data_IF_829277998270
#
_entry.id   IF_829277998270
#
_cell.length_a   1.000
_cell.length_b   1.000
_cell.length_c   1.000
_cell.angle_alpha   90.00
_cell.angle_beta   90.00
_cell.angle_gamma   90.00
#
_symmetry.space_group_name_H-M   'P 1'
#
loop_
_entity.id
_entity.type
_entity.pdbx_description
1 polymer ?
#
# COMPACT_ATOMS: atom_id res chain seq x y z
N UNK A 1 2.52 20.45 -4.86
CA UNK A 1 3.40 18.80 -4.57
C UNK A 1 2.46 18.16 -4.47
N UNK A 2 1.76 17.44 -5.45
CA UNK A 2 0.57 16.72 -5.70
C UNK A 2 1.12 15.22 -6.21
N UNK A 3 0.80 14.12 -4.89
CA UNK A 3 1.57 13.41 -4.89
C UNK A 3 0.51 11.98 -4.76
N UNK A 4 0.45 10.96 -5.35
CA UNK A 4 -0.30 9.82 -5.55
C UNK A 4 0.12 8.81 -4.37
N UNK A 5 -0.60 8.39 -3.07
CA UNK A 5 -0.44 7.23 -2.79
C UNK A 5 -0.94 6.27 -2.60
N UNK A 6 -0.30 4.95 -2.82
CA UNK A 6 -0.88 3.32 -3.31
C UNK A 6 -0.55 2.90 -1.83
N UNK A 7 -1.93 2.99 -1.12
CA UNK A 7 -1.65 2.58 0.29
C UNK A 7 -1.99 0.72 0.70
N UNK A 8 -1.34 0.29 0.88
CA UNK A 8 -1.33 -1.37 1.31
C UNK A 8 -1.00 -1.68 2.82
N UNK A 9 -2.24 -2.45 3.40
CA UNK A 9 -1.97 -2.78 4.75
C UNK A 9 -0.98 -4.04 4.72
N UNK A 10 -0.29 -4.67 4.70
CA UNK A 10 0.23 -5.35 5.33
C UNK A 10 2.11 -5.96 5.39
N UNK A 11 2.76 -6.68 6.50
CA UNK A 11 3.90 -7.01 5.97
C UNK A 11 4.48 -8.26 6.69
N UNK A 12 3.53 -9.41 7.01
CA UNK A 12 3.65 -11.05 7.15
C UNK A 12 2.96 -11.69 6.37
N UNK A 13 3.60 -12.34 5.33
CA UNK A 13 3.27 -13.09 4.39
C UNK A 13 3.24 -12.96 3.30
N UNK A 14 3.26 -11.78 2.28
CA UNK A 14 3.31 -11.80 1.18
C UNK A 14 4.23 -11.26 0.11
N UNK A 15 5.07 -11.82 0.03
CA UNK A 15 6.48 -12.18 -0.47
C UNK A 15 5.89 -11.81 -1.97
N UNK A 16 4.56 -12.31 -2.30
CA UNK A 16 4.21 -12.67 -4.22
C UNK A 16 3.35 -11.52 -4.53
N UNK A 17 2.44 -10.44 -3.51
CA UNK A 17 2.78 -9.05 -3.78
C UNK A 17 3.41 -7.86 -4.05
N UNK A 18 4.56 -8.44 -3.11
CA UNK A 18 5.50 -7.12 -3.29
C UNK A 18 6.33 -6.97 -4.76
N UNK A 19 6.87 -8.56 -5.07
CA UNK A 19 7.33 -8.35 -6.12
C UNK A 19 6.47 -7.85 -7.55
N UNK A 20 5.25 -8.33 -8.08
CA UNK A 20 3.95 -7.39 -8.38
C UNK A 20 3.85 -6.69 -8.67
N UNK A 21 4.20 -5.96 -7.25
CA UNK A 21 3.93 -4.49 -6.99
C UNK A 21 5.12 -3.55 -7.80
N UNK A 22 6.05 -4.10 -7.11
CA UNK A 22 7.24 -3.47 -7.60
C UNK A 22 7.73 -3.51 -9.32
N UNK A 23 7.15 -4.38 -9.78
CA UNK A 23 7.03 -4.12 -11.11
C UNK A 23 6.21 -3.63 -11.83
N UNK A 24 4.62 -3.89 -11.76
CA UNK A 24 3.81 -3.28 -12.06
C UNK A 24 3.84 -1.48 -12.30
N UNK A 25 4.62 -1.08 -10.91
CA UNK A 25 5.07 0.36 -10.88
C UNK A 25 6.05 1.39 -11.38
N UNK A 26 6.80 0.17 -11.82
CA UNK A 26 8.40 0.82 -12.45
C UNK A 26 7.90 1.83 -13.31
N UNK A 27 8.78 2.97 -13.24
CA UNK A 27 8.26 3.89 -14.09
C UNK A 27 7.43 5.51 -13.67
N UNK A 28 6.31 4.98 -12.86
CA UNK A 28 5.57 5.71 -11.79
C UNK A 28 6.08 6.62 -11.28
N UNK A 29 6.96 7.41 -11.87
CA UNK A 29 7.55 8.71 -10.89
C UNK A 29 7.10 9.27 -10.08
N UNK A 30 5.46 9.82 -10.25
CA UNK A 30 4.83 10.45 -9.53
C UNK A 30 4.32 9.92 -8.20
N UNK A 31 4.83 8.65 -8.08
CA UNK A 31 3.32 8.12 -6.98
C UNK A 31 4.16 7.73 -6.03
N UNK A 32 3.71 7.53 -4.42
CA UNK A 32 4.28 7.22 -3.32
C UNK A 32 3.90 5.87 -3.37
N UNK A 33 4.71 4.91 -2.42
CA UNK A 33 3.77 3.54 -1.93
C UNK A 33 3.79 3.81 -0.01
N UNK A 34 2.78 3.17 0.59
CA UNK A 34 2.57 3.71 2.10
C UNK A 34 2.20 1.90 2.26
N UNK A 35 3.26 0.95 2.93
CA UNK A 35 2.88 0.13 3.99
C UNK A 35 2.39 -0.01 4.96
N UNK A 36 1.51 -0.22 5.36
CA UNK A 36 1.20 -0.17 7.43
C UNK A 36 1.00 -1.49 7.60
N UNK A 37 1.96 -1.83 8.60
CA UNK A 37 1.50 -3.16 9.35
C UNK A 37 1.01 -2.91 10.05
N UNK A 38 0.01 -4.30 10.08
CA UNK A 38 -0.81 -4.56 11.25
C UNK A 38 -0.35 -5.61 12.46
N UNK A 39 0.54 -5.75 12.56
CA UNK A 39 1.05 -6.94 13.15
C UNK A 39 2.61 -6.01 14.14
N UNK A 40 2.61 -5.00 14.75
CA UNK A 40 3.26 -3.77 15.20
C UNK A 40 4.38 -4.37 15.97
N UNK A 41 3.61 -5.66 16.93
CA UNK A 41 4.33 -6.83 17.89
C UNK A 41 5.82 -7.13 16.98
N UNK A 42 5.51 -7.86 15.85
CA UNK A 42 6.41 -8.78 15.21
C UNK A 42 7.09 -7.84 14.33
N UNK A 43 6.34 -6.47 13.71
CA UNK A 43 6.64 -6.08 12.79
C UNK A 43 7.83 -4.67 13.34
N UNK A 44 8.91 -5.17 13.87
CA UNK A 44 9.62 -4.48 14.11
C UNK A 44 10.31 -2.88 13.48
N UNK A 45 10.98 -1.83 13.47
CA UNK A 45 11.75 -1.17 12.45
C UNK A 45 12.73 -1.99 11.57
N UNK A 46 13.14 -3.16 11.62
CA UNK A 46 14.69 -3.68 11.97
C UNK A 46 14.06 -4.84 10.61
N UNK A 47 12.85 -5.46 11.14
CA UNK A 47 12.34 -6.28 10.65
C UNK A 47 11.43 -5.98 9.22
N UNK A 48 10.86 -4.78 9.63
CA UNK A 48 10.35 -3.38 8.17
C UNK A 48 11.93 -3.03 7.15
N UNK A 49 12.70 -2.73 8.29
CA UNK A 49 13.65 -2.45 6.71
C UNK A 49 14.06 -3.80 6.10
N UNK A 50 14.74 -4.64 7.16
CA UNK A 50 15.49 -6.13 6.06
C UNK A 50 14.15 -6.42 5.11
N UNK A 51 12.67 -6.23 5.23
CA UNK A 51 12.06 -6.44 4.11
C UNK A 51 11.60 -5.62 3.26
N UNK A 52 12.13 -4.64 3.39
CA UNK A 52 12.21 -3.19 2.57
C UNK A 52 13.53 -3.42 1.54
N UNK A 53 14.81 -3.84 1.86
CA UNK A 53 15.70 -3.87 1.54
C UNK A 53 15.79 -5.39 0.70
N UNK A 54 14.98 -6.19 1.08
CA UNK A 54 14.68 -7.29 0.50
C UNK A 54 14.02 -7.36 -0.81
N UNK A 55 13.54 -6.15 -1.08
CA UNK A 55 12.15 -6.07 -2.63
C UNK A 55 13.44 -5.15 -3.29
N UNK A 56 14.63 -4.67 -2.44
CA UNK A 56 15.41 -2.99 -3.11
C UNK A 56 14.49 -2.01 -3.11
N UNK A 57 14.07 -2.00 -2.36
CA UNK A 57 13.12 -0.33 -1.54
C UNK A 57 13.94 0.25 -1.40
N UNK A 58 14.90 1.75 -2.40
CA UNK A 58 15.91 2.02 -1.92
C UNK A 58 15.97 4.19 -2.05
N UNK A 59 14.81 4.16 -2.76
CA UNK A 59 14.35 5.33 -3.48
C UNK A 59 13.90 6.44 -2.79
N UNK A 60 13.18 5.63 -1.65
CA UNK A 60 12.40 6.93 -0.31
C UNK A 60 11.21 6.52 -1.24
N UNK A 61 10.87 6.14 -2.40
CA UNK A 61 9.25 6.79 -2.82
C UNK A 61 8.26 5.41 -1.99
N UNK A 62 8.58 4.24 -1.36
CA UNK A 62 7.80 3.17 -0.69
C UNK A 62 8.05 3.15 0.64
N UNK A 63 7.24 3.87 1.45
CA UNK A 63 7.39 3.87 2.86
C UNK A 63 6.82 2.88 3.56
N UNK A 64 7.56 1.98 4.55
CA UNK A 64 6.63 1.04 5.39
C UNK A 64 6.78 1.57 7.40
N UNK A 65 5.70 1.76 7.52
CA UNK A 65 4.89 2.49 8.61
C UNK A 65 4.42 1.93 9.84
N UNK A 66 4.40 1.70 10.60
CA UNK A 66 4.24 1.00 12.10
C UNK A 66 3.36 1.66 13.21
N UNK A 67 3.16 2.08 13.57
CA UNK A 67 2.08 2.10 14.67
C UNK A 67 1.13 1.41 15.59
N UNK A 68 0.77 2.17 16.66
CA UNK A 68 -0.03 1.06 17.34
C UNK A 68 -1.47 0.83 16.75
N UNK A 69 -1.54 -1.22 16.79
CA UNK A 69 -2.55 -1.40 15.97
C UNK A 69 -4.08 -1.25 16.19
N UNK A 70 -4.62 -0.15 17.30
CA UNK A 70 -5.72 0.59 17.60
C UNK A 70 -6.00 1.71 16.24
N UNK A 71 -4.72 2.21 15.87
CA UNK A 71 -4.84 3.48 15.64
C UNK A 71 -4.72 2.91 13.61
N UNK A 72 -3.87 1.57 13.69
CA UNK A 72 -4.31 1.22 12.39
C UNK A 72 -5.74 0.63 12.02
N UNK A 73 -6.13 0.34 13.19
CA UNK A 73 -8.06 -0.29 12.59
C UNK A 73 -8.58 0.79 12.80
N UNK A 74 -8.87 1.97 13.17
CA UNK A 74 -9.38 3.38 13.24
C UNK A 74 -9.56 3.73 11.82
N UNK A 75 -7.96 4.00 11.44
CA UNK A 75 -7.66 4.31 9.75
C UNK A 75 -8.22 2.98 8.67
N UNK A 76 -8.43 1.97 9.13
CA UNK A 76 -9.15 1.18 8.34
C UNK A 76 -10.11 0.99 8.16
N UNK A 77 -10.84 1.55 8.94
CA UNK A 77 -12.52 1.35 9.48
C UNK A 77 -13.02 2.88 9.03
N UNK A 78 -12.65 4.02 9.28
CA UNK A 78 -13.05 5.52 8.86
C UNK A 78 -12.23 6.17 7.87
N UNK A 79 -11.23 5.79 7.72
CA UNK A 79 -10.08 6.34 6.30
C UNK A 79 -10.52 5.52 4.70
N UNK A 80 -9.98 4.38 5.47
CA UNK A 80 -10.31 3.54 4.03
C UNK A 80 -11.86 2.52 3.85
N UNK A 81 -12.39 2.52 4.61
CA UNK A 81 -13.77 2.24 4.77
C UNK A 81 -13.83 0.61 4.33
N UNK A 82 -12.48 0.08 4.81
CA UNK A 82 -12.39 -1.35 5.22
C UNK A 82 -12.63 -2.56 6.42
N UNK A 83 -13.51 -3.31 6.39
CA UNK A 83 -13.39 -4.14 7.93
C UNK A 83 -11.88 -4.44 8.63
N UNK A 84 -12.07 -4.28 10.14
CA UNK A 84 -10.90 -4.28 10.79
C UNK A 84 -11.15 -4.79 12.26
N UNK A 85 -12.37 -5.82 12.29
CA UNK A 85 -12.92 -6.40 13.12
C UNK A 85 -12.42 -7.33 13.61
N UNK A 86 -11.36 -8.01 12.61
CA UNK A 86 -10.99 -9.36 13.19
C UNK A 86 -9.50 -9.09 12.64
N UNK A 87 -8.68 -8.38 12.88
CA UNK A 87 -7.16 -7.91 12.90
C UNK A 87 -6.51 -8.82 14.27
N UNK A 88 -5.30 -9.26 13.81
CA UNK A 88 -4.69 -9.12 12.50
C UNK A 88 -4.76 -10.44 11.46
N UNK A 89 -5.91 -11.36 11.97
CA UNK A 89 -6.07 -12.60 11.73
C UNK A 89 -6.84 -12.61 10.46
N UNK A 90 -7.76 -11.67 10.11
CA UNK A 90 -8.82 -11.58 8.68
C UNK A 90 -8.59 -9.79 8.12
N UNK A 91 -7.84 -10.33 7.41
CA UNK A 91 -7.49 -8.31 6.69
C UNK A 91 -7.90 -8.55 4.93
N UNK A 92 -8.75 -7.68 4.86
CA UNK A 92 -8.97 -7.74 3.36
C UNK A 92 -7.56 -6.88 2.26
N UNK A 93 -7.12 -7.42 1.74
CA UNK A 93 -6.06 -7.24 1.09
C UNK A 93 -6.35 -6.48 -0.33
N UNK A 94 -5.91 -5.45 -0.23
CA UNK A 94 -6.04 -4.56 -1.37
C UNK A 94 -4.92 -2.94 -1.71
N UNK A 95 -4.91 -3.17 -3.23
CA UNK A 95 -3.99 -2.02 -2.89
C UNK A 95 -4.83 -0.52 -3.30
N UNK A 96 -5.20 0.35 -2.36
CA UNK A 96 -5.81 1.20 -2.31
C UNK A 96 -5.53 2.99 -3.14
N UNK A 97 -6.06 3.16 -3.82
CA UNK A 97 -5.14 4.50 -4.92
C UNK A 97 -5.95 5.65 -4.22
N UNK A 98 -4.92 6.51 -3.65
CA UNK A 98 -4.73 7.72 -3.22
C UNK A 98 -4.55 9.29 -3.44
N UNK A 99 -5.77 9.74 -4.31
CA UNK A 99 -4.53 10.98 -5.03
C UNK A 99 -4.20 11.95 -4.49
N UNK A 100 -4.25 13.24 -4.97
CA UNK A 100 -3.28 14.39 -3.89
C UNK A 100 -4.26 15.48 -2.82
N UNK A 101 -5.28 15.04 -2.90
CA UNK A 101 -6.40 15.74 -2.07
C UNK A 101 -6.63 14.96 -1.66
N UNK A 102 -6.12 13.39 -1.40
CA UNK A 102 -6.83 12.41 0.06
C UNK A 102 -7.62 11.57 -0.29
N UNK A 103 -8.18 11.90 -1.68
CA UNK A 103 -9.18 10.65 -1.54
C UNK A 103 -9.05 9.61 -2.57
N UNK A 104 -9.93 8.34 -1.77
CA UNK A 104 -9.97 7.25 -2.69
C UNK A 104 -10.55 7.07 -4.16
N UNK A 105 -9.52 6.79 -4.95
CA UNK A 105 -10.30 6.78 -6.30
C UNK A 105 -10.41 5.22 -6.59
N UNK A 106 -10.49 4.38 -5.93
CA UNK A 106 -10.28 2.92 -6.01
C UNK A 106 -9.46 1.75 -5.41
N UNK A 107 -10.22 0.43 -4.98
CA UNK A 107 -10.02 -0.63 -4.75
C UNK A 107 -9.00 -1.32 -5.40
N UNK A 108 -7.82 -2.35 -5.49
CA UNK A 108 -7.61 -3.01 -6.17
C UNK A 108 -6.95 -4.25 -6.13
N UNK A 109 -7.42 -5.20 -5.81
CA UNK A 109 -6.89 -6.50 -5.80
C UNK A 109 -5.40 -6.66 -5.99
N UNK A 110 -4.60 -7.14 -5.57
CA UNK A 110 -3.54 -7.48 -6.21
C UNK A 110 -3.33 -9.16 -6.73
N UNK A 111 -3.77 -9.40 -6.38
CA UNK A 111 -4.14 -11.01 -7.17
C UNK A 111 -4.63 -11.15 -8.57
N UNK A 112 -5.23 -9.76 -9.03
CA UNK A 112 -5.88 -10.03 -10.33
C UNK A 112 -5.22 -9.13 -11.19
N UNK A 113 -4.98 -9.54 -12.60
CA UNK A 113 -4.34 -9.43 -13.61
C UNK A 113 -5.34 -8.06 -14.14
N UNK A 114 -6.72 -7.97 -14.11
CA UNK A 114 -7.06 -7.06 -14.57
C UNK A 114 -7.08 -5.39 -13.97
N UNK A 115 -7.29 -5.81 -12.99
CA UNK A 115 -7.58 -5.12 -11.95
C UNK A 115 -5.81 -4.31 -11.34
N UNK A 116 -5.04 -4.61 -11.40
CA UNK A 116 -3.74 -4.15 -11.68
C UNK A 116 -3.40 -3.80 -12.59
N UNK A 117 -3.93 -4.04 -14.00
CA UNK A 117 -3.89 -3.18 -15.01
C UNK A 117 -4.79 -1.90 -15.24
N UNK A 118 -6.29 -2.10 -14.53
CA UNK A 118 -6.88 -0.98 -14.18
C UNK A 118 -6.18 0.16 -13.31
N UNK A 119 -5.55 -0.08 -12.21
CA UNK A 119 -4.83 0.78 -11.51
C UNK A 119 -3.91 1.27 -11.99
N UNK A 120 -3.01 0.86 -13.17
CA UNK A 120 -1.70 1.54 -13.87
C UNK A 120 -2.67 2.62 -14.40
N UNK A 121 -3.50 2.09 -15.30
CA UNK A 121 -3.96 3.27 -15.91
C UNK A 121 -4.73 4.34 -15.42
N UNK A 122 -5.21 4.32 -14.59
CA UNK A 122 -6.34 5.14 -13.67
C UNK A 122 -4.65 6.56 -12.77
N UNK A 123 -3.51 5.43 -12.00
CA UNK A 123 -2.67 6.05 -11.66
C UNK A 123 -1.83 7.08 -13.32
N UNK A 124 -1.53 6.33 -14.26
CA UNK A 124 -1.27 7.27 -15.71
C UNK A 124 -2.17 8.72 -15.78
N UNK A 125 -3.49 8.18 -15.49
CA UNK A 125 -4.75 9.43 -15.58
C UNK A 125 -4.53 10.63 -14.83
N UNK A 126 -4.21 9.94 -13.56
CA UNK A 126 -4.31 11.09 -12.51
C UNK A 126 -2.59 12.05 -11.91
N UNK A 127 -1.64 11.25 -13.22
CA UNK A 127 -0.58 11.74 -13.19
C UNK A 127 -0.34 12.59 -14.48
N UNK A 128 -1.08 12.83 -15.07
CA UNK A 128 -1.27 13.36 -16.64
C UNK A 128 -2.29 14.75 -15.92
N UNK A 129 -3.36 14.83 -15.08
CA UNK A 129 -4.10 16.03 -14.31
C UNK A 129 -3.89 16.48 -13.34
N UNK A 130 -2.51 16.35 -13.12
CA UNK A 130 -1.92 17.00 -11.57
C UNK A 130 -0.09 17.88 -12.59
#
# INVERSE_FOLDING_TARGET
>A
MSCLLAVRAFVRRCLRISRRCTTCIAGLTKVRFLSITVDPDYDTLEVLRTYADGFGVNDGRWIFARGPLVDVAVLLEHGFMLDASDLPSNHPSYLILVDDKGQIRGFYSYNDDDELTALRDNVRNLARSM
#
